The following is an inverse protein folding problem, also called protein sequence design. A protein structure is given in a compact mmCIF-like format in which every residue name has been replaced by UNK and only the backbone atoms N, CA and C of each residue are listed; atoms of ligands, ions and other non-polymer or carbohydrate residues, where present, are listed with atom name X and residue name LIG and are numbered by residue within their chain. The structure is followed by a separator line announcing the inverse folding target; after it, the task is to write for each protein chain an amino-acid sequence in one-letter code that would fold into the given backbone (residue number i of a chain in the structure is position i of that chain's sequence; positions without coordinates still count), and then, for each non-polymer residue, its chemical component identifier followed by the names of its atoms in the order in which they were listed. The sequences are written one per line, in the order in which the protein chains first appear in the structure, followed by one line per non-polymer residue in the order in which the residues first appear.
data_IF_881167868637
#
_entry.id   IF_881167868637
#
_cell.length_a   1.000
_cell.length_b   1.000
_cell.length_c   1.000
_cell.angle_alpha   90.00
_cell.angle_beta   90.00
_cell.angle_gamma   90.00
#
_symmetry.space_group_name_H-M   'P 1'
#
loop_
_entity.id
_entity.type
_entity.pdbx_description
1 polymer ?
#
# COMPACT_ATOMS: atom_id res chain seq x y z
N UNK A 1 16.32 -23.05 9.44
CA UNK A 1 16.09 -21.77 8.71
C UNK A 1 15.51 -20.51 10.05
N UNK A 2 16.30 -19.86 10.19
CA UNK A 2 15.93 -18.63 11.51
C UNK A 2 15.18 -17.70 10.97
N UNK A 3 13.79 -18.17 11.79
CA UNK A 3 12.54 -17.06 11.42
C UNK A 3 13.10 -15.43 11.35
N UNK A 4 12.74 -15.35 10.09
CA UNK A 4 13.24 -13.61 9.70
C UNK A 4 12.91 -12.78 10.62
N UNK A 5 13.68 -12.16 11.42
CA UNK A 5 13.74 -11.16 12.64
C UNK A 5 13.21 -9.78 11.76
N UNK A 6 12.43 -9.21 12.69
CA UNK A 6 12.21 -7.95 12.47
C UNK A 6 13.59 -6.99 12.29
N UNK A 7 13.12 -6.10 11.86
CA UNK A 7 15.28 -5.46 11.17
C UNK A 7 14.50 -3.25 11.56
N UNK A 8 15.25 -2.91 12.29
CA UNK A 8 15.65 -1.60 12.43
C UNK A 8 15.23 -0.76 11.06
N UNK A 9 14.40 0.01 11.08
CA UNK A 9 13.84 1.47 9.74
C UNK A 9 14.07 2.36 10.60
N UNK A 10 14.86 3.15 10.04
CA UNK A 10 14.60 4.94 10.23
C UNK A 10 13.69 5.57 9.67
N UNK A 11 12.45 6.26 10.68
CA UNK A 11 11.16 6.92 10.27
C UNK A 11 11.56 8.19 10.69
N UNK A 12 11.79 9.50 9.67
CA UNK A 12 12.38 10.55 10.81
C UNK A 12 13.50 10.78 11.46
N UNK A 13 13.50 11.09 12.33
CA UNK A 13 15.26 11.43 13.57
C UNK A 13 14.98 9.60 14.37
N UNK A 14 13.75 8.82 14.08
CA UNK A 14 13.99 7.55 15.17
C UNK A 14 14.01 6.40 14.88
N UNK A 15 14.95 5.75 15.03
CA UNK A 15 14.98 4.30 14.88
C UNK A 15 13.93 3.55 15.37
N UNK A 16 13.17 2.61 14.42
CA UNK A 16 12.09 1.80 15.07
C UNK A 16 12.46 0.41 14.56
N UNK A 17 12.55 -0.81 15.52
CA UNK A 17 12.00 -2.29 14.96
C UNK A 17 11.12 -2.64 14.78
N UNK A 18 10.86 -3.22 14.09
CA UNK A 18 9.50 -3.87 13.57
C UNK A 18 9.50 -4.71 12.23
N UNK A 19 8.23 -4.55 11.93
CA UNK A 19 7.64 -5.18 10.55
C UNK A 19 6.99 -4.47 9.25
N UNK A 20 6.84 -4.21 8.42
CA UNK A 20 6.10 -3.17 7.40
C UNK A 20 5.03 -4.65 6.96
N UNK A 21 3.88 -4.07 6.76
CA UNK A 21 2.44 -4.38 6.24
C UNK A 21 2.46 -4.19 4.86
N UNK A 22 2.66 -4.68 3.77
CA UNK A 22 2.32 -4.05 2.25
C UNK A 22 1.10 -4.75 1.54
N UNK A 23 -0.09 -3.87 1.57
CA UNK A 23 -1.20 -4.39 1.17
C UNK A 23 -1.57 -3.83 -0.56
N UNK A 24 -2.46 -4.63 -1.27
CA UNK A 24 -3.22 -3.91 -2.66
C UNK A 24 -4.44 -3.59 -1.98
N UNK A 25 -5.16 -2.25 -2.14
CA UNK A 25 -6.67 -2.53 -2.29
C UNK A 25 -6.84 -2.07 -3.78
N UNK A 26 -8.42 -2.35 -3.66
CA UNK A 26 -9.15 -2.16 -5.40
C UNK A 26 -9.62 -0.49 -5.11
N UNK A 27 -9.15 0.02 -6.43
CA UNK A 27 -9.15 1.00 -6.46
C UNK A 27 -11.01 1.58 -6.80
N UNK A 28 -11.96 0.38 -7.14
CA UNK A 28 -13.51 0.45 -6.98
C UNK A 28 -13.84 0.05 -5.81
N UNK A 29 -13.99 -0.75 -4.92
CA UNK A 29 -14.68 -1.34 -3.78
C UNK A 29 -14.17 -0.87 -2.74
N UNK A 30 -12.48 -0.68 -2.83
CA UNK A 30 -11.91 -0.26 -1.38
C UNK A 30 -11.52 -1.15 -0.66
N UNK A 31 -12.32 -2.77 -1.03
CA UNK A 31 -11.16 -3.88 -0.10
C UNK A 31 -10.03 -4.54 -0.76
N UNK A 32 -9.56 -4.81 0.46
CA UNK A 32 -7.86 -5.22 0.27
C UNK A 32 -8.01 -6.32 -0.10
N UNK A 33 -7.40 -6.81 -1.52
CA UNK A 33 -6.93 -8.19 -2.30
C UNK A 33 -5.43 -8.75 -2.24
N UNK A 34 -4.49 -8.60 -1.49
CA UNK A 34 -3.36 -8.95 -1.36
C UNK A 34 -2.68 -8.28 0.25
N UNK A 35 -2.22 -9.21 0.62
CA UNK A 35 -1.16 -8.76 2.08
C UNK A 35 -0.05 -9.60 2.06
N UNK A 36 1.01 -8.45 2.29
CA UNK A 36 2.22 -9.40 2.44
C UNK A 36 3.02 -8.28 3.56
N UNK A 37 3.95 -8.89 4.58
CA UNK A 37 4.36 -8.60 5.51
C UNK A 37 6.10 -9.10 5.54
N UNK A 38 6.90 -8.12 5.76
CA UNK A 38 8.25 -7.81 5.39
C UNK A 38 9.27 -7.34 6.83
N UNK A 39 10.12 -7.36 6.75
CA UNK A 39 11.13 -6.79 7.56
C UNK A 39 10.96 -5.33 7.11
N UNK A 40 10.99 -4.43 8.54
CA UNK A 40 11.46 -3.18 8.21
C UNK A 40 12.06 -2.01 7.13
N UNK A 41 13.30 -2.75 6.71
CA UNK A 41 13.95 -2.17 6.17
C UNK A 41 14.00 -2.65 4.53
N UNK A 42 12.80 -3.54 4.48
CA UNK A 42 12.64 -3.84 3.15
C UNK A 42 11.83 -2.34 2.67
N UNK A 43 12.20 -2.24 1.06
CA UNK A 43 11.86 -1.23 0.10
C UNK A 43 10.30 -1.32 -0.27
N UNK A 44 9.36 -0.55 -0.44
CA UNK A 44 7.96 -0.86 -0.68
C UNK A 44 8.04 -0.96 -2.12
N UNK A 45 8.80 -0.48 -2.74
CA UNK A 45 9.02 -0.84 -4.72
C UNK A 45 9.40 -1.95 -4.48
N UNK A 46 9.74 -3.04 -4.29
CA UNK A 46 10.54 -4.44 -4.40
C UNK A 46 8.89 -5.75 -3.80
N UNK A 47 8.10 -4.49 -3.32
CA UNK A 47 6.91 -5.33 -2.94
C UNK A 47 5.82 -5.33 -3.94
N UNK A 48 5.86 -4.52 -4.92
CA UNK A 48 5.23 -4.10 -6.07
C UNK A 48 4.73 -5.25 -7.33
N UNK A 49 5.52 -6.68 -7.26
CA UNK A 49 4.79 -7.46 -8.27
C UNK A 49 3.92 -8.74 -7.32
N UNK A 50 4.79 -8.51 -5.54
CA UNK A 50 3.79 -9.32 -4.94
C UNK A 50 2.21 -8.82 -4.55
N UNK A 51 2.26 -7.83 -4.94
CA UNK A 51 0.99 -7.04 -4.68
C UNK A 51 0.28 -6.82 -5.56
N UNK A 52 0.33 -7.33 -6.87
CA UNK A 52 -0.43 -7.60 -7.72
C UNK A 52 -0.37 -8.54 -8.14
N UNK A 53 -2.33 -8.52 -8.97
CA UNK A 53 -2.86 -9.53 -8.99
C UNK A 53 -3.09 -10.46 -10.58
N UNK A 54 -2.57 -9.35 -11.29
CA UNK A 54 -2.39 -9.28 -12.79
C UNK A 54 -3.76 -9.26 -13.70
N UNK A 55 -4.47 -8.33 -12.69
CA UNK A 55 -5.90 -8.26 -13.40
C UNK A 55 -6.13 -6.47 -13.82
N UNK A 56 -4.85 -5.90 -13.06
CA UNK A 56 -5.42 -4.62 -12.66
C UNK A 56 -4.71 -3.58 -14.40
N UNK A 57 -5.57 -2.90 -14.54
CA UNK A 57 -5.17 -1.76 -15.63
C UNK A 57 -4.29 -0.64 -15.42
N UNK A 58 -4.36 0.06 -14.07
CA UNK A 58 -3.98 1.18 -13.43
C UNK A 58 -3.50 0.50 -12.00
N UNK A 59 -2.40 1.61 -11.14
CA UNK A 59 -1.72 1.08 -10.28
C UNK A 59 -1.64 2.15 -9.59
N UNK A 60 -2.02 2.87 -8.43
CA UNK A 60 -1.76 3.84 -7.70
C UNK A 60 -0.70 3.42 -6.61
N UNK A 61 0.39 4.66 -6.68
CA UNK A 61 0.86 4.17 -5.30
C UNK A 61 1.70 5.62 -4.89
N UNK A 62 2.54 5.66 -3.45
CA UNK A 62 2.83 6.49 -3.28
C UNK A 62 4.24 7.20 -3.77
N UNK A 63 5.06 7.83 -3.25
CA UNK A 63 6.15 8.32 -3.92
C UNK A 63 7.57 7.23 -3.02
N UNK A 64 7.43 6.21 -2.21
CA UNK A 64 7.63 5.41 -2.07
C UNK A 64 7.79 4.34 -3.16
N UNK A 65 7.10 3.84 -4.25
CA UNK A 65 6.66 3.17 -5.43
C UNK A 65 7.54 3.92 -6.40
N UNK A 66 7.98 4.98 -6.44
CA UNK A 66 8.95 5.68 -7.70
C UNK A 66 9.64 4.66 -7.99
N UNK A 67 9.93 4.42 -9.30
CA UNK A 67 10.28 3.41 -10.34
C UNK A 67 10.09 1.75 -10.02
N UNK A 68 8.66 1.28 -9.85
CA UNK A 68 8.31 0.34 -9.76
C UNK A 68 7.93 -0.37 -11.03
N UNK A 69 7.70 0.61 -12.33
CA UNK A 69 7.38 0.32 -13.65
C UNK A 69 8.35 0.08 -14.47
N UNK A 70 9.67 0.11 -14.01
CA UNK A 70 11.34 0.17 -14.34
C UNK A 70 12.18 -0.80 -13.87
N UNK A 71 11.61 -2.25 -12.90
CA UNK A 71 12.37 -3.07 -12.24
C UNK A 71 12.08 -3.84 -13.33
N UNK A 72 13.30 -5.14 -12.98
CA UNK A 72 13.24 -6.43 -13.43
C UNK A 72 12.05 -7.44 -13.66
N UNK A 73 11.04 -7.47 -12.39
CA UNK A 73 10.19 -7.59 -11.60
C UNK A 73 9.09 -6.82 -12.07
N UNK A 74 8.68 -6.38 -12.41
CA UNK A 74 7.74 -5.38 -12.77
C UNK A 74 6.61 -6.19 -13.98
N UNK A 75 5.67 -6.18 -13.25
CA UNK A 75 4.09 -6.40 -13.99
C UNK A 75 4.07 -5.72 -15.12
N UNK A 76 4.22 -5.66 -16.05
CA UNK A 76 4.05 -4.93 -17.15
C UNK A 76 2.87 -4.36 -17.85
N UNK A 77 2.33 -5.59 -18.39
CA UNK A 77 0.88 -5.94 -18.82
C UNK A 77 0.66 -7.05 -17.56
N UNK A 78 -1.12 -6.53 -17.77
CA UNK A 78 -2.39 -7.70 -17.27
C UNK A 78 -1.98 -9.07 -17.68
N UNK A 79 -2.89 -9.99 -17.18
CA UNK A 79 -3.45 -11.16 -17.88
C UNK A 79 -3.81 -11.06 -19.15
N UNK A 80 -4.34 -10.17 -19.84
CA UNK A 80 -5.68 -10.20 -20.72
C UNK A 80 -4.44 -9.10 -21.65
N UNK A 81 -2.91 -8.83 -21.39
CA UNK A 81 -2.09 -8.26 -22.40
C UNK A 81 -2.14 -7.22 -22.50
N UNK A 82 -3.16 -6.65 -21.82
CA UNK A 82 -3.27 -4.77 -21.55
C UNK A 82 -1.93 -4.26 -20.70
N UNK A 83 -1.54 -2.95 -21.23
CA UNK A 83 -0.49 -2.37 -20.70
C UNK A 83 -0.93 -1.71 -19.44
N UNK A 84 -0.44 -2.43 -18.40
CA UNK A 84 -0.57 -1.53 -16.78
C UNK A 84 -0.23 0.32 -16.97
N UNK A 85 -0.78 1.01 -16.38
CA UNK A 85 -0.57 1.79 -16.21
C UNK A 85 -0.32 2.38 -14.82
N UNK A 86 1.25 3.19 -14.61
CA UNK A 86 1.83 2.85 -13.36
C UNK A 86 1.55 4.76 -12.70
N UNK A 87 0.55 4.85 -12.14
CA UNK A 87 0.11 6.05 -11.39
C UNK A 87 0.69 6.82 -9.58
N UNK A 88 2.17 6.74 -10.00
CA UNK A 88 2.70 6.81 -8.92
C UNK A 88 3.11 8.86 -8.68
N UNK A 89 2.39 8.72 -7.14
CA UNK A 89 2.73 10.78 -6.57
C UNK A 89 4.52 10.54 -6.65
N UNK A 90 4.01 11.85 -7.04
CA UNK A 90 6.01 12.81 -6.75
C UNK A 90 6.23 13.31 -5.58
N UNK A 91 7.64 13.32 -5.49
CA UNK A 91 7.97 14.06 -4.70
C UNK A 91 7.51 15.45 -4.28
N UNK A 92 7.53 15.99 -3.14
CA UNK A 92 6.76 17.33 -2.84
C UNK A 92 8.04 18.40 -4.01
N UNK A 93 9.22 17.71 -3.10
CA UNK A 93 10.64 18.54 -4.04
C UNK A 93 10.46 18.44 -5.60
N UNK A 94 10.48 17.89 -6.33
CA UNK A 94 9.98 17.52 -7.89
C UNK A 94 9.27 18.35 -8.40
N UNK A 95 7.93 18.66 -7.11
CA UNK A 95 7.18 19.63 -7.80
C UNK A 95 7.56 21.11 -7.60
N UNK A 96 8.35 21.35 -6.78
CA UNK A 96 8.90 22.58 -6.72
C UNK A 96 9.80 22.94 -7.65
N UNK A 97 10.38 21.94 -8.25
CA UNK A 97 11.13 22.66 -9.58
C UNK A 97 10.47 22.97 -10.76
N UNK A 98 9.22 22.23 -10.82
CA UNK A 98 8.49 23.35 -12.19
C UNK A 98 7.63 24.63 -12.08
N UNK A 99 7.92 24.84 -13.25
CA UNK A 99 6.93 26.03 -13.74
C UNK A 99 5.93 26.84 -12.82
N UNK A 100 5.66 27.76 -12.36
CA UNK A 100 3.91 28.26 -11.68
C UNK A 100 3.10 26.71 -11.83
N UNK A 101 3.09 27.62 -13.36
CA UNK A 101 1.88 26.69 -14.31
C UNK A 101 2.17 24.67 -14.03
N UNK A 102 3.23 24.54 -14.18
CA UNK A 102 3.74 23.01 -14.17
C UNK A 102 2.88 22.41 -12.68
N UNK A 103 3.33 23.58 -11.83
CA UNK A 103 3.20 23.13 -10.72
C UNK A 103 2.00 22.91 -10.59
N UNK A 104 1.20 24.01 -10.92
CA UNK A 104 -0.59 23.75 -10.49
C UNK A 104 -1.57 22.50 -11.19
N UNK A 105 -1.06 22.15 -12.35
CA UNK A 105 -1.23 20.81 -13.29
C UNK A 105 -0.66 19.74 -12.83
N UNK A 106 0.90 19.77 -12.05
CA UNK A 106 1.01 18.83 -11.17
C UNK A 106 0.16 18.36 -10.06
N UNK A 107 0.35 19.79 -9.22
CA UNK A 107 -0.97 19.63 -8.10
C UNK A 107 -2.21 19.12 -8.10
N UNK A 108 -2.96 19.22 -9.22
CA UNK A 108 -4.27 18.75 -9.41
C UNK A 108 -4.40 17.44 -9.55
N UNK A 109 -3.13 17.14 -10.97
CA UNK A 109 -2.59 15.61 -11.02
C UNK A 109 -2.70 14.89 -9.56
N UNK A 110 -1.38 15.41 -8.76
CA UNK A 110 -1.36 14.63 -7.57
C UNK A 110 -2.44 14.28 -6.47
N UNK A 111 -3.65 15.23 -6.51
CA UNK A 111 -4.40 15.24 -5.35
C UNK A 111 -5.28 14.32 -6.00
N UNK A 112 -5.94 13.95 -7.31
CA UNK A 112 -6.66 13.45 -7.76
C UNK A 112 -6.15 11.85 -7.12
N UNK A 113 -4.55 11.10 -7.92
CA UNK A 113 -4.02 10.25 -7.79
C UNK A 113 -4.24 9.79 -5.70
N UNK A 114 -4.20 11.56 -5.09
CA UNK A 114 -4.01 10.80 -3.23
C UNK A 114 -5.75 10.27 -3.31
N UNK A 115 -6.76 11.40 -3.73
CA UNK A 115 -8.26 10.65 -3.31
C UNK A 115 -8.16 9.47 -3.75
N UNK A 116 -7.68 8.59 -5.05
CA UNK A 116 -8.09 6.84 -5.15
C UNK A 116 -7.23 6.30 -3.48
N UNK A 117 -6.03 6.63 -3.23
CA UNK A 117 -5.68 6.53 -2.14
C UNK A 117 -5.64 6.59 -0.40
N UNK A 118 -6.92 7.43 -0.84
CA UNK A 118 -7.20 7.31 0.46
C UNK A 118 -7.93 6.32 0.96
N UNK A 119 -8.23 5.16 -0.23
CA UNK A 119 -8.93 3.93 0.39
C UNK A 119 -7.75 3.10 1.24
N UNK A 120 -6.96 2.90 0.63
CA UNK A 120 -5.87 2.54 1.53
C UNK A 120 -5.54 3.13 2.84
N UNK A 121 -5.75 4.20 3.67
CA UNK A 121 -5.85 4.92 4.50
C UNK A 121 -7.05 4.34 5.52
N UNK A 122 -7.91 4.55 5.09
CA UNK A 122 -9.75 4.18 4.97
C UNK A 122 -9.27 2.52 6.33
N UNK A 123 -8.63 1.70 5.33
CA UNK A 123 -8.39 0.76 5.43
C UNK A 123 -7.44 0.40 6.97
N UNK A 124 -6.58 1.18 6.95
CA UNK A 124 -5.48 1.62 8.23
C UNK A 124 -6.37 2.15 8.91
N UNK A 125 -6.92 3.23 9.17
CA UNK A 125 -8.17 3.38 9.76
C UNK A 125 -8.65 2.64 10.78
N UNK A 126 -9.28 1.13 10.10
CA UNK A 126 -9.80 0.51 10.83
C UNK A 126 -9.07 -0.48 11.11
N UNK A 127 -8.15 -0.94 11.24
CA UNK A 127 -7.28 -1.59 11.82
C UNK A 127 -6.35 -1.33 12.84
N UNK A 128 -6.14 0.35 12.57
CA UNK A 128 -5.81 1.04 13.68
C UNK A 128 -6.49 1.67 15.35
N UNK A 129 -7.66 2.22 14.66
CA UNK A 129 -8.77 2.71 15.50
C UNK A 129 -9.35 1.58 16.07
N UNK A 130 -10.45 0.56 14.96
CA UNK A 130 -11.46 -0.13 15.58
C UNK A 130 -11.46 -1.32 16.19
N UNK A 131 -10.17 -1.60 15.68
CA UNK A 131 -9.26 -3.21 15.77
C UNK A 131 -8.08 -2.82 17.27
N UNK A 132 -7.84 -1.79 17.30
CA UNK A 132 -6.67 -1.29 18.27
C UNK A 132 -5.95 -1.95 18.24
N UNK A 133 -5.21 -1.97 16.59
CA UNK A 133 -4.14 -2.79 16.57
C UNK A 133 -2.78 -1.37 15.97
N UNK A 134 -2.41 -1.21 17.32
CA UNK A 134 -1.61 -0.15 17.03
C UNK A 134 0.05 -0.48 17.34
N UNK A 135 0.27 -1.81 17.54
CA UNK A 135 1.93 -1.95 18.29
C UNK A 135 1.93 -3.87 17.85
N UNK A 136 3.00 -4.09 17.32
CA UNK A 136 2.79 -5.38 17.25
C UNK A 136 3.26 -5.99 18.79
N UNK A 137 2.74 -7.28 19.07
CA UNK A 137 2.45 -8.33 20.52
C UNK A 137 3.53 -9.24 20.31
N UNK A 138 3.47 -9.64 19.42
CA UNK A 138 4.29 -11.02 18.89
C UNK A 138 5.62 -10.87 17.96
N UNK A 139 6.61 -11.94 18.52
CA UNK A 139 7.60 -12.10 18.07
C UNK A 139 7.58 -12.58 16.45
N UNK A 140 8.18 -12.47 15.24
CA UNK A 140 8.96 -13.29 14.25
C UNK A 140 7.60 -12.50 13.21
N UNK A 141 8.04 -12.96 11.68
CA UNK A 141 7.01 -12.32 10.79
C UNK A 141 5.48 -13.09 10.33
N UNK A 142 5.90 -14.56 11.44
CA UNK A 142 4.70 -15.33 10.60
C UNK A 142 4.04 -15.16 11.60
N UNK A 143 3.93 -14.85 12.31
CA UNK A 143 2.85 -14.34 14.01
C UNK A 143 2.17 -12.94 13.82
N UNK A 144 3.25 -12.41 12.93
CA UNK A 144 2.44 -10.89 12.35
C UNK A 144 2.02 -11.08 11.27
N UNK A 145 2.11 -11.92 10.63
CA UNK A 145 1.71 -12.13 9.24
C UNK A 145 0.21 -12.67 9.22
N UNK A 146 0.27 -14.09 10.41
CA UNK A 146 -0.85 -14.70 10.64
C UNK A 146 -1.81 -13.89 10.85
N UNK A 147 -1.72 -12.60 11.81
CA UNK A 147 -2.39 -11.64 13.03
C UNK A 147 -3.12 -10.64 11.69
N UNK A 148 -2.14 -10.34 11.04
CA UNK A 148 -2.81 -9.49 9.87
C UNK A 148 -3.75 -10.15 9.09
N UNK A 149 -3.46 -11.35 8.57
CA UNK A 149 -3.59 -12.15 7.81
C UNK A 149 -5.71 -12.31 8.11
N UNK A 150 -6.17 -12.29 9.45
CA UNK A 150 -7.28 -11.94 9.94
C UNK A 150 -7.83 -10.79 10.40
N UNK A 151 -6.73 -10.08 10.59
CA UNK A 151 -7.40 -8.22 10.87
C UNK A 151 -8.17 -7.35 9.01
N UNK A 152 -7.12 -8.01 8.33
CA UNK A 152 -7.72 -7.57 6.92
C UNK A 152 -8.49 -7.77 6.02
N UNK A 153 -8.93 -9.89 6.15
CA UNK A 153 -10.38 -9.68 6.11
C UNK A 153 -11.56 -8.95 6.74
N UNK A 154 -11.50 -9.25 8.31
CA UNK A 154 -12.51 -8.45 9.14
C UNK A 154 -12.82 -6.81 8.52
N UNK A 155 -11.74 -6.50 8.19
CA UNK A 155 -11.70 -5.19 7.57
C UNK A 155 -12.41 -5.00 6.32
N UNK A 156 -12.38 -5.67 5.89
CA UNK A 156 -13.10 -5.78 4.63
C UNK A 156 -14.52 -6.41 4.58
N UNK A 157 -14.68 -6.84 5.58
CA UNK A 157 -16.33 -7.37 6.02
C UNK A 157 -16.87 -5.33 6.46
N UNK A 158 -16.37 -5.22 7.68
CA UNK A 158 -16.65 -4.20 8.19
C UNK A 158 -16.75 -3.29 6.74
N UNK A 159 -16.55 -2.85 5.89
CA UNK A 159 -16.01 -1.72 5.00
C UNK A 159 -17.34 -2.33 3.94
N UNK A 160 -17.47 -3.26 3.87
CA UNK A 160 -18.31 -3.46 2.57
C UNK A 160 -19.72 -3.57 3.22
N UNK A 161 -20.01 -4.15 4.85
CA UNK A 161 -20.73 -4.04 5.13
C UNK A 161 -21.65 -2.13 4.96
N UNK A 162 -20.58 -1.40 5.57
CA UNK A 162 -20.89 0.11 5.38
C UNK A 162 -21.40 0.57 3.94
N UNK A 163 -20.83 0.05 3.28
CA UNK A 163 -20.92 0.67 1.77
C UNK A 163 -22.19 -0.19 0.96
N UNK A 164 -22.26 -1.40 1.05
CA UNK A 164 -23.25 -2.11 0.75
C UNK A 164 -24.14 -1.98 1.38
N UNK A 165 -24.47 -1.90 2.20
CA UNK A 165 -25.73 -2.81 3.62
C UNK A 165 -25.72 -3.58 3.42
N UNK A 166 -24.84 -4.32 3.86
CA UNK A 166 -24.57 -5.96 3.70
C UNK A 166 -25.76 -6.06 5.02
N UNK A 167 -26.87 -5.65 5.83
CA UNK A 167 -27.41 -5.88 6.91
C UNK A 167 -28.02 -7.71 6.67
N UNK A 168 -27.66 -8.19 7.65
CA UNK A 168 -28.10 -9.40 8.07
C UNK A 168 -29.25 -8.99 8.98
#
# INVERSE_FOLDING_TARGET
MHPAQGSLCKEGNEWKFGYKAHFGVDSKSGLVHSLEVTSANVHDVTMTSELLTGEEEVVYGDSGYIGAEKRDDAITRNKHGKKIKYKINRKPSQIKLLSKSGQYKAKKNEHQKSSVRAKVEHVFSVIKNLFSFRKTRYRGKRKQFAKLNFLFPLANLYLADRRFGLSV
#
